data_IF_455782994532
#
_entry.id   IF_455782994532
#
_cell.length_a   1.000
_cell.length_b   1.000
_cell.length_c   1.000
_cell.angle_alpha   90.00
_cell.angle_beta   90.00
_cell.angle_gamma   90.00
#
_symmetry.space_group_name_H-M   'P 1'
#
loop_
_entity.id
_entity.type
_entity.pdbx_description
1 polymer ?
#
# COMPACT_ATOMS: atom_id res chain seq x y z
N UNK A 1 -32.77 10.47 12.24
CA UNK A 1 -31.44 10.14 13.06
C UNK A 1 -30.81 10.86 11.46
N UNK A 2 -31.07 11.31 10.46
CA UNK A 2 -30.55 11.62 9.37
C UNK A 2 -29.76 13.25 9.04
N UNK A 3 -30.34 13.85 10.18
CA UNK A 3 -29.36 15.26 10.07
C UNK A 3 -27.85 15.21 11.05
N UNK A 4 -27.00 14.10 11.21
CA UNK A 4 -25.92 14.08 11.84
C UNK A 4 -24.69 13.43 10.91
N UNK A 5 -25.30 12.96 10.15
CA UNK A 5 -24.72 11.64 8.64
C UNK A 5 -24.20 13.33 7.56
N UNK A 6 -24.90 14.20 7.43
CA UNK A 6 -24.21 15.38 6.22
C UNK A 6 -23.17 16.07 6.88
N UNK A 7 -23.16 16.46 8.27
CA UNK A 7 -22.05 17.38 8.52
C UNK A 7 -20.95 16.70 8.73
N UNK A 8 -20.61 15.28 9.22
CA UNK A 8 -19.69 14.39 8.74
C UNK A 8 -19.17 14.53 7.86
N UNK A 9 -19.49 14.04 6.85
CA UNK A 9 -19.13 14.19 5.30
C UNK A 9 -18.46 14.87 4.98
N UNK A 10 -19.53 15.94 5.10
CA UNK A 10 -18.72 17.77 4.65
C UNK A 10 -17.55 17.65 5.00
N UNK A 11 -17.60 17.76 6.02
CA UNK A 11 -16.22 17.66 7.29
C UNK A 11 -15.04 17.09 7.09
N UNK A 12 -14.95 15.92 6.32
CA UNK A 12 -14.01 14.74 5.73
C UNK A 12 -13.98 15.95 4.64
N UNK A 13 -14.70 15.80 3.50
CA UNK A 13 -14.32 16.33 2.45
C UNK A 13 -13.87 18.06 2.27
N UNK A 14 -14.40 18.19 3.42
CA UNK A 14 -13.41 19.87 3.39
C UNK A 14 -12.13 19.88 3.86
N UNK A 15 -11.61 18.72 4.67
CA UNK A 15 -10.54 18.67 5.39
C UNK A 15 -9.33 17.75 4.17
N UNK A 16 -10.44 17.16 3.27
CA UNK A 16 -8.96 16.38 2.23
C UNK A 16 -8.99 17.32 1.00
N UNK A 17 -10.01 18.38 0.58
CA UNK A 17 -9.68 19.37 -0.39
C UNK A 17 -8.50 20.21 0.68
N UNK A 18 -8.78 20.71 1.49
CA UNK A 18 -7.51 21.94 2.37
C UNK A 18 -6.19 20.87 2.11
N UNK A 19 -6.47 19.92 2.60
CA UNK A 19 -5.11 19.14 2.48
C UNK A 19 -4.52 18.87 1.18
N UNK A 20 -5.16 18.45 0.06
CA UNK A 20 -4.96 18.09 -1.47
C UNK A 20 -4.09 19.97 -1.86
N UNK A 21 -4.73 20.72 -1.53
CA UNK A 21 -4.79 22.09 -1.93
C UNK A 21 -3.63 22.69 -1.35
N UNK A 22 -2.80 22.11 -0.20
CA UNK A 22 -2.01 22.32 0.29
C UNK A 22 -0.90 21.40 -0.28
N UNK A 23 -1.14 20.37 -0.34
CA UNK A 23 0.02 19.34 -1.43
C UNK A 23 0.35 19.91 -2.92
N UNK A 24 -0.78 20.21 -3.70
CA UNK A 24 -0.23 21.20 -4.84
C UNK A 24 0.43 22.30 -4.57
N UNK A 25 0.02 23.34 -3.34
CA UNK A 25 0.46 24.51 -3.44
C UNK A 25 2.19 24.05 -3.27
N UNK A 26 2.49 23.14 -2.21
CA UNK A 26 3.93 22.96 -1.78
C UNK A 26 4.48 21.99 -2.65
N UNK A 27 3.79 21.40 -3.47
CA UNK A 27 4.70 19.84 -4.20
C UNK A 27 6.37 19.99 -4.25
N UNK A 28 6.61 21.39 -4.91
CA UNK A 28 8.42 21.10 -4.64
C UNK A 28 8.88 21.32 -3.02
N UNK A 29 8.49 21.87 -2.54
CA UNK A 29 9.14 21.27 -0.77
C UNK A 29 9.03 20.36 -0.55
N UNK A 30 7.74 19.79 -0.90
CA UNK A 30 7.09 18.18 -0.57
C UNK A 30 8.35 17.07 -0.94
N UNK A 31 8.67 17.31 -2.46
CA UNK A 31 9.64 16.90 -3.55
C UNK A 31 10.98 16.82 -2.93
N UNK A 32 11.57 18.05 -2.18
CA UNK A 32 12.51 18.36 -2.10
C UNK A 32 13.04 17.74 -0.36
N UNK A 33 11.78 17.99 0.34
CA UNK A 33 12.04 17.43 1.54
C UNK A 33 12.35 15.31 1.61
N UNK A 34 11.19 14.93 0.39
CA UNK A 34 11.40 13.84 1.00
C UNK A 34 12.70 13.32 0.35
N UNK A 35 13.49 14.25 -0.78
CA UNK A 35 14.88 13.82 -1.25
C UNK A 35 15.89 14.21 -0.13
N UNK A 36 15.85 15.03 0.35
CA UNK A 36 16.77 15.28 1.84
C UNK A 36 16.53 13.71 2.92
N UNK A 37 15.41 13.88 3.11
CA UNK A 37 15.14 12.60 3.93
C UNK A 37 15.67 11.51 3.54
N UNK A 38 15.44 11.02 2.25
CA UNK A 38 16.11 10.37 1.31
C UNK A 38 17.94 9.84 1.69
N UNK A 39 18.57 11.23 1.38
CA UNK A 39 19.81 11.94 1.30
C UNK A 39 20.32 11.87 3.01
N UNK A 40 19.40 12.26 3.86
CA UNK A 40 19.65 11.70 5.69
C UNK A 40 19.75 10.22 5.71
N UNK A 41 18.30 9.76 5.51
CA UNK A 41 18.70 8.29 5.68
C UNK A 41 19.96 6.97 5.14
N UNK A 42 20.12 7.77 3.78
CA UNK A 42 21.74 7.00 3.49
C UNK A 42 22.79 7.28 4.46
N UNK A 43 22.85 8.59 5.03
CA UNK A 43 23.73 8.81 5.93
C UNK A 43 24.20 7.97 7.07
N UNK A 44 23.08 7.25 8.31
CA UNK A 44 23.10 6.61 9.31
C UNK A 44 22.27 5.20 9.44
N UNK A 45 23.19 4.34 10.15
CA UNK A 45 22.81 3.21 9.90
C UNK A 45 21.88 2.32 10.86
N UNK A 46 21.13 3.04 11.45
CA UNK A 46 20.01 2.16 12.05
C UNK A 46 18.68 3.08 12.25
N UNK A 47 18.59 4.32 12.98
CA UNK A 47 17.41 5.31 12.92
C UNK A 47 17.10 5.07 11.68
N UNK A 48 18.49 5.45 10.64
CA UNK A 48 17.41 5.74 9.24
C UNK A 48 16.66 4.98 8.62
N UNK A 49 17.15 3.48 8.96
CA UNK A 49 15.96 2.39 8.21
C UNK A 49 14.66 2.18 8.76
N UNK A 50 14.39 2.80 10.64
CA UNK A 50 13.33 2.65 11.04
C UNK A 50 12.51 4.11 10.72
N UNK A 51 13.14 5.38 10.53
CA UNK A 51 12.42 6.42 9.80
C UNK A 51 11.95 6.11 8.35
N UNK A 52 12.37 5.02 7.41
CA UNK A 52 12.60 4.86 6.57
C UNK A 52 11.46 3.87 6.42
N UNK A 53 10.88 2.96 6.72
CA UNK A 53 10.06 1.93 7.31
C UNK A 53 8.81 2.99 7.56
N UNK A 54 9.04 3.80 8.69
CA UNK A 54 7.83 4.47 9.07
C UNK A 54 7.31 5.53 7.79
N UNK A 55 8.57 5.69 6.97
CA UNK A 55 7.83 6.48 5.47
C UNK A 55 7.24 6.03 4.59
N UNK A 56 8.08 4.42 4.33
CA UNK A 56 7.31 3.63 2.65
C UNK A 56 5.32 3.31 4.03
N UNK A 57 5.24 2.81 5.02
CA UNK A 57 4.08 2.65 5.63
C UNK A 57 3.26 3.97 5.58
N UNK A 58 3.61 5.11 5.40
CA UNK A 58 2.80 6.32 5.38
C UNK A 58 2.69 6.71 3.67
N UNK A 59 3.53 6.23 2.89
CA UNK A 59 3.07 6.28 1.46
C UNK A 59 2.06 5.38 1.44
N UNK A 60 2.62 3.72 1.31
CA UNK A 60 1.52 2.67 1.48
C UNK A 60 -0.20 3.38 1.88
N UNK A 61 -0.39 3.62 3.19
CA UNK A 61 -1.44 3.96 3.97
C UNK A 61 -2.44 5.31 2.71
N UNK A 62 -1.24 6.21 2.21
CA UNK A 62 -1.68 7.07 1.45
C UNK A 62 -2.07 6.80 0.24
N UNK A 63 -1.56 5.71 -0.78
CA UNK A 63 -1.69 5.40 -1.79
C UNK A 63 -2.74 4.59 -2.34
N UNK A 64 -3.92 4.40 -1.13
CA UNK A 64 -5.41 3.57 -1.32
C UNK A 64 -6.35 4.99 -1.13
N UNK A 65 -5.61 6.09 -0.71
CA UNK A 65 -6.94 7.91 -0.94
C UNK A 65 -7.42 7.58 -2.25
N UNK A 66 -7.31 7.32 -2.91
CA UNK A 66 -7.43 7.80 -4.35
C UNK A 66 -8.71 7.50 -4.07
N UNK A 67 -9.28 5.53 -3.93
CA UNK A 67 -10.13 5.59 -4.06
C UNK A 67 -11.71 5.87 -3.57
N UNK A 68 -11.18 6.97 -2.58
CA UNK A 68 -12.38 8.02 -1.87
C UNK A 68 -12.88 8.70 -3.17
N UNK A 69 -12.15 9.34 -3.76
CA UNK A 69 -12.64 9.98 -4.81
C UNK A 69 -12.76 9.89 -5.78
N UNK A 70 -12.50 8.57 -6.42
CA UNK A 70 -12.76 7.97 -8.03
C UNK A 70 -13.93 7.05 -7.82
N UNK A 71 -14.52 6.51 -6.82
CA UNK A 71 -15.37 5.45 -6.30
C UNK A 71 -14.87 3.79 -7.42
N UNK A 72 -14.01 4.17 -8.15
CA UNK A 72 -13.43 3.21 -8.95
C UNK A 72 -12.55 1.96 -7.94
N UNK A 73 -12.25 1.12 -7.92
CA UNK A 73 -12.12 0.02 -7.65
C UNK A 73 -10.29 -0.38 -8.27
N UNK A 74 -9.58 0.76 -8.92
CA UNK A 74 -8.24 0.28 -9.11
C UNK A 74 -7.50 0.14 -7.98
N UNK A 75 -6.28 -0.95 -8.86
CA UNK A 75 -5.37 -2.14 -8.07
C UNK A 75 -4.33 -1.08 -7.93
N UNK A 76 -4.09 0.50 -7.64
CA UNK A 76 -2.92 1.13 -7.36
C UNK A 76 -2.12 1.06 -5.92
N UNK A 77 -2.09 0.34 -5.38
CA UNK A 77 -1.27 0.02 -3.80
C UNK A 77 0.24 -0.63 -3.50
N UNK A 78 0.44 0.51 -2.94
CA UNK A 78 1.76 0.73 -2.55
C UNK A 78 2.08 -0.49 -1.29
N UNK A 79 1.27 -0.74 -0.85
CA UNK A 79 1.02 -1.92 0.43
C UNK A 79 1.93 -3.20 0.41
N UNK A 80 1.47 -3.55 -0.93
CA UNK A 80 2.28 -4.96 -1.48
C UNK A 80 3.92 -4.80 -1.52
N UNK A 81 4.10 -3.68 -2.29
CA UNK A 81 5.81 -3.17 -2.43
C UNK A 81 5.98 -3.21 -1.15
N UNK A 82 5.79 -2.37 0.17
CA UNK A 82 6.05 -2.34 0.97
C UNK A 82 6.45 -3.00 1.98
N UNK A 83 5.47 -4.46 1.80
CA UNK A 83 5.74 -5.55 2.45
C UNK A 83 6.60 -6.26 1.94
N UNK A 84 6.71 -6.82 0.53
CA UNK A 84 7.76 -7.40 0.27
C UNK A 84 9.29 -6.87 0.01
N UNK A 85 9.28 -5.98 -0.26
CA UNK A 85 11.07 -4.50 0.19
C UNK A 85 10.82 -4.83 1.62
N UNK A 86 10.31 -4.28 2.71
CA UNK A 86 10.70 -4.84 3.81
C UNK A 86 11.10 -6.18 4.58
N UNK A 87 10.19 -7.25 3.66
CA UNK A 87 10.20 -8.85 4.30
C UNK A 87 11.59 -8.72 3.84
N UNK A 88 12.33 -8.42 2.17
CA UNK A 88 13.52 -8.80 2.21
C UNK A 88 14.93 -8.16 2.83
N UNK A 89 14.38 -7.22 3.06
CA UNK A 89 15.88 -6.28 3.85
C UNK A 89 15.70 -6.62 5.18
N UNK A 90 14.72 -6.95 6.34
CA UNK A 90 14.60 -7.01 7.17
C UNK A 90 13.61 -8.55 8.34
N UNK A 91 13.21 -8.95 7.21
CA UNK A 91 13.11 -10.77 7.28
C UNK A 91 11.64 -10.59 7.30
N UNK A 92 11.13 -12.10 8.01
CA UNK A 92 9.59 -12.09 7.63
C UNK A 92 8.81 -11.75 8.97
N UNK A 93 9.54 -11.44 10.05
CA UNK A 93 8.72 -10.96 11.08
C UNK A 93 8.17 -9.16 10.82
N UNK A 94 9.68 -8.64 10.57
CA UNK A 94 9.54 -7.39 10.25
C UNK A 94 8.37 -6.54 9.21
N UNK A 95 8.56 -7.84 8.04
CA UNK A 95 7.52 -7.44 7.08
C UNK A 95 6.44 -7.51 7.03
N UNK A 96 5.73 -8.77 8.04
CA UNK A 96 4.26 -9.03 8.97
C UNK A 96 3.82 -7.69 9.57
N UNK A 97 4.76 -7.29 10.29
CA UNK A 97 4.59 -5.67 11.02
C UNK A 97 4.21 -4.98 10.31
N UNK A 98 5.32 -4.30 9.38
CA UNK A 98 4.62 -3.43 8.27
C UNK A 98 3.66 -3.95 7.50
N UNK A 99 3.42 -4.71 6.78
CA UNK A 99 2.76 -4.54 6.32
C UNK A 99 1.06 -4.46 6.65
N UNK A 100 0.88 -5.48 7.74
CA UNK A 100 -0.17 -5.25 8.97
C UNK A 100 -0.85 -3.81 9.33
N UNK A 101 0.66 -2.79 9.95
CA UNK A 101 -0.06 -1.95 9.91
C UNK A 101 0.28 -0.61 8.76
N UNK A 102 1.13 -1.27 7.40
CA UNK A 102 0.44 -0.33 6.65
C UNK A 102 -0.90 -0.54 5.86
N UNK A 103 -1.53 -2.06 5.76
CA UNK A 103 -2.68 -2.70 5.32
C UNK A 103 -3.79 -1.70 6.52
N UNK A 104 -3.94 -1.89 7.77
CA UNK A 104 -4.55 -1.39 8.76
C UNK A 104 -5.12 0.44 8.13
N UNK A 105 -3.43 1.44 8.12
CA UNK A 105 -3.73 2.69 7.71
C UNK A 105 -4.35 3.03 6.46
N UNK A 106 -4.13 1.64 5.45
CA UNK A 106 -4.60 2.33 4.18
C UNK A 106 -6.33 1.76 4.12
N UNK A 107 -6.67 1.26 5.55
CA UNK A 107 -8.16 1.32 5.14
C UNK A 107 -9.18 2.02 6.63
N UNK A 108 -8.66 2.40 7.41
CA UNK A 108 -8.48 3.75 8.33
C UNK A 108 -8.34 4.69 8.19
N UNK A 109 -7.77 5.34 7.32
CA UNK A 109 -7.39 6.60 6.49
C UNK A 109 -8.09 6.63 5.76
N UNK A 110 -8.57 5.82 4.95
CA UNK A 110 -10.18 6.59 3.78
C UNK A 110 -11.27 6.35 4.46
N UNK A 111 -11.49 5.85 5.50
CA UNK A 111 -12.26 5.17 6.16
C UNK A 111 -13.32 4.01 5.38
N UNK A 112 -12.77 3.28 4.58
CA UNK A 112 -13.47 2.28 3.39
C UNK A 112 -13.43 1.15 3.90
N UNK A 113 -13.97 0.87 5.56
CA UNK A 113 -13.65 -0.68 5.77
C UNK A 113 -14.82 -1.00 5.52
N UNK A 114 -14.51 -2.19 4.34
CA UNK A 114 -15.60 -3.07 4.42
C UNK A 114 -15.57 -4.79 4.86
N UNK A 115 -16.85 -5.34 4.37
CA UNK A 115 -16.78 -6.71 5.25
C UNK A 115 -14.77 -7.57 4.46
N UNK A 116 -14.76 -7.47 3.56
CA UNK A 116 -13.79 -7.74 3.14
C UNK A 116 -12.06 -7.16 3.43
N UNK A 117 -12.07 -6.02 4.18
CA UNK A 117 -10.85 -5.95 4.82
C UNK A 117 -10.13 -6.45 5.97
N UNK A 118 -10.58 -7.32 6.08
CA UNK A 118 -10.00 -7.90 7.53
C UNK A 118 -9.23 -9.07 6.77
N UNK A 119 -10.00 -10.07 5.69
CA UNK A 119 -9.26 -10.50 4.52
C UNK A 119 -8.24 -10.33 3.70
N UNK A 120 -8.24 -8.68 3.31
CA UNK A 120 -7.07 -8.15 2.70
C UNK A 120 -6.15 -8.35 3.98
N UNK A 121 -6.13 -7.44 4.93
CA UNK A 121 -5.55 -7.22 5.85
C UNK A 121 -4.50 -8.40 6.34
N UNK A 122 -5.39 -8.93 6.45
CA UNK A 122 -4.69 -10.72 6.96
C UNK A 122 -3.66 -11.20 5.72
N UNK A 123 -4.04 -11.18 4.71
CA UNK A 123 -3.68 -11.76 3.41
C UNK A 123 -2.48 -10.72 3.12
N UNK A 124 -2.47 -9.65 3.29
CA UNK A 124 -0.98 -8.71 3.31
C UNK A 124 0.05 -9.00 4.05
N UNK A 125 -0.25 -9.45 5.61
CA UNK A 125 0.30 -9.45 6.48
C UNK A 125 0.95 -11.04 6.41
N UNK A 126 0.43 -12.35 5.87
CA UNK A 126 0.87 -13.40 5.41
C UNK A 126 1.88 -13.35 4.91
N UNK A 127 1.31 -12.61 3.74
CA UNK A 127 2.14 -12.16 2.30
C UNK A 127 3.91 -12.66 2.74
N UNK A 128 3.83 -12.09 3.91
CA UNK A 128 5.68 -11.93 4.02
C UNK A 128 6.29 -13.14 4.41
N UNK A 129 5.17 -14.18 4.69
CA UNK A 129 5.89 -15.46 5.00
C UNK A 129 6.39 -16.40 3.65
N UNK A 130 5.66 -16.04 2.58
CA UNK A 130 5.85 -16.13 0.78
C UNK A 130 7.05 -15.36 0.84
N UNK A 131 7.31 -14.11 0.69
CA UNK A 131 8.23 -13.54 0.16
C UNK A 131 9.38 -14.07 0.41
N UNK A 132 9.18 -14.24 2.35
CA UNK A 132 10.29 -14.52 2.87
C UNK A 132 11.00 -16.14 2.21
N UNK A 133 10.19 -17.01 2.04
CA UNK A 133 9.96 -18.85 1.56
C UNK A 133 11.17 -18.10 -0.07
N UNK A 134 10.00 -17.82 -0.68
CA UNK A 134 10.69 -17.33 -1.93
C UNK A 134 12.40 -16.57 -2.11
N UNK A 135 12.13 -15.66 -1.35
CA UNK A 135 13.58 -15.35 -1.45
C UNK A 135 14.36 -15.90 -0.95
N UNK A 136 14.87 -16.95 0.31
CA UNK A 136 15.37 -17.71 0.94
C UNK A 136 15.93 -19.02 -0.68
N UNK A 137 14.76 -18.86 -1.45
CA UNK A 137 15.19 -19.73 -2.77
C UNK A 137 15.79 -18.81 -3.75
N UNK A 138 15.77 -17.58 -3.45
CA UNK A 138 17.20 -16.89 -4.47
C UNK A 138 15.74 -16.50 -5.66
N UNK A 139 14.37 -16.66 -5.34
CA UNK A 139 13.44 -15.73 -6.42
C UNK A 139 13.70 -14.06 -6.73
N UNK A 140 13.46 -14.02 -8.17
CA UNK A 140 13.84 -12.54 -8.08
C UNK A 140 12.39 -11.62 -7.24
N UNK A 141 12.99 -10.00 -7.33
CA UNK A 141 11.85 -9.85 -6.90
C UNK A 141 10.95 -9.22 -7.35
N UNK A 142 10.58 -9.14 -8.74
CA UNK A 142 9.64 -9.44 -9.04
C UNK A 142 9.02 -10.29 -9.30
N UNK A 143 9.23 -11.64 -9.08
CA UNK A 143 8.60 -12.95 -9.26
C UNK A 143 8.09 -13.13 -7.26
N UNK A 144 8.68 -12.44 -6.60
CA UNK A 144 8.16 -12.36 -4.99
C UNK A 144 6.96 -11.14 -4.64
N UNK A 145 7.10 -10.22 -5.58
CA UNK A 145 6.29 -9.34 -5.63
C UNK A 145 4.61 -9.59 -6.31
N UNK A 146 4.80 -10.45 -7.55
CA UNK A 146 3.56 -11.00 -8.17
C UNK A 146 3.09 -12.05 -7.35
N UNK A 147 4.12 -12.78 -6.66
CA UNK A 147 3.38 -13.69 -5.79
C UNK A 147 2.50 -13.56 -4.67
N UNK A 148 3.13 -12.30 -3.81
CA UNK A 148 2.69 -11.83 -3.09
C UNK A 148 1.61 -11.37 -3.58
N UNK A 149 1.31 -10.26 -4.21
CA UNK A 149 0.32 -9.98 -5.25
C UNK A 149 -0.93 -10.82 -5.19
N UNK A 150 -0.39 -12.11 -5.60
CA UNK A 150 -1.55 -13.52 -6.28
C UNK A 150 -2.22 -13.68 -4.96
N UNK A 151 -1.38 -14.33 -4.02
CA UNK A 151 -1.42 -14.85 -3.23
C UNK A 151 -2.76 -13.51 -2.21
N UNK A 152 -2.48 -12.38 -1.98
CA UNK A 152 -3.64 -11.60 -1.16
C UNK A 152 -4.66 -11.50 -2.59
N UNK A 153 -5.02 -11.91 -3.45
CA UNK A 153 -6.01 -11.58 -4.02
C UNK A 153 -6.84 -12.89 -4.27
N UNK A 154 -5.87 -14.17 -4.22
CA UNK A 154 -6.55 -15.42 -3.76
C UNK A 154 -7.40 -15.30 -2.73
N UNK A 155 -7.10 -14.16 -1.33
CA UNK A 155 -7.72 -15.09 -0.15
C UNK A 155 -8.80 -13.48 0.09
N UNK A 156 -8.34 -12.54 -0.49
CA UNK A 156 -9.39 -11.18 -0.19
C UNK A 156 -10.89 -11.39 -1.52
N UNK A 157 -10.63 -11.38 -2.72
CA UNK A 157 -11.34 -11.19 -3.78
C UNK A 157 -12.20 -12.29 -3.80
N UNK A 158 -12.26 -13.49 -3.92
CA UNK A 158 -13.19 -14.59 -3.32
C UNK A 158 -14.83 -14.20 -3.33
N UNK A 159 -14.44 -13.65 -2.28
CA UNK A 159 -16.12 -13.08 -1.80
C UNK A 159 -16.66 -11.48 -2.56
N UNK A 160 -15.69 -11.36 -3.27
CA UNK A 160 -15.92 -10.00 -4.31
C UNK A 160 -16.82 -10.75 -5.96
N UNK A 161 -15.80 -11.97 -6.13
CA UNK A 161 -16.16 -12.33 -6.88
C UNK A 161 -17.49 -13.18 -7.12
N UNK A 162 -18.07 -13.93 -5.85
CA UNK A 162 -19.49 -14.81 -5.55
C UNK A 162 -19.98 -13.42 -5.86
N UNK A 163 -20.11 -12.25 -6.21
CA UNK A 163 -21.01 -11.01 -5.67
C UNK A 163 -21.78 -10.83 -6.97
N UNK A 164 -22.92 -9.62 -7.06
CA UNK A 164 -23.46 -9.30 -7.93
C UNK A 164 -22.71 -9.29 -9.44
N UNK A 165 -23.13 -8.66 -10.73
CA UNK A 165 -22.17 -8.31 -11.78
C UNK A 165 -21.22 -6.87 -11.98
N UNK A 166 -21.85 -5.64 -11.28
CA UNK A 166 -21.28 -4.72 -10.46
C UNK A 166 -19.87 -5.27 -9.78
N UNK A 167 -20.08 -5.99 -8.72
CA UNK A 167 -19.13 -5.89 -7.86
C UNK A 167 -17.89 -6.98 -8.00
N UNK A 168 -17.98 -7.77 -9.22
CA UNK A 168 -17.41 -8.71 -10.09
C UNK A 168 -16.89 -8.17 -10.95
N UNK A 169 -17.17 -6.88 -11.99
CA UNK A 169 -16.77 -5.96 -12.65
C UNK A 169 -15.59 -5.13 -11.90
N UNK A 170 -16.15 -4.71 -10.91
CA UNK A 170 -15.07 -3.84 -9.89
C UNK A 170 -13.94 -4.93 -9.38
N UNK A 171 -13.61 -6.39 -8.88
CA UNK A 171 -13.03 -7.01 -8.61
C UNK A 171 -12.21 -7.64 -9.80
N UNK A 172 -12.65 -7.53 -11.44
CA UNK A 172 -11.76 -7.87 -12.41
C UNK A 172 -11.20 -6.71 -12.53
N UNK A 173 -11.35 -5.46 -12.79
CA UNK A 173 -10.67 -3.97 -12.96
C UNK A 173 -9.33 -4.13 -11.98
N UNK A 174 -9.90 -3.80 -10.62
CA UNK A 174 -8.74 -4.29 -9.47
C UNK A 174 -7.53 -5.14 -9.37
N UNK A 175 -8.33 -6.76 -10.20
CA UNK A 175 -7.20 -7.60 -10.20
C UNK A 175 -6.19 -6.98 -11.35
N UNK A 176 -7.04 -6.47 -12.77
CA UNK A 176 -6.03 -6.25 -13.79
C UNK A 176 -5.15 -4.80 -13.21
N UNK A 177 -6.09 -3.73 -13.12
CA UNK A 177 -4.81 -2.80 -12.52
C UNK A 177 -3.95 -3.15 -11.84
N UNK A 178 -4.11 -3.66 -10.66
CA UNK A 178 -3.36 -3.88 -9.58
C UNK A 178 -1.86 -4.79 -10.50
N UNK A 179 -2.43 -5.95 -11.28
CA UNK A 179 -1.53 -6.85 -11.59
C UNK A 179 -0.64 -6.02 -13.01
N UNK A 180 -0.90 -5.09 -13.32
CA UNK A 180 0.08 -4.31 -14.30
C UNK A 180 0.39 -2.75 -12.98
N UNK A 181 0.11 -2.78 -12.22
CA UNK A 181 0.81 -1.89 -11.60
C UNK A 181 1.97 -2.23 -10.63
N UNK A 182 1.66 -3.70 -10.29
CA UNK A 182 2.53 -4.58 -9.27
C UNK A 182 3.72 -4.53 -10.33
N UNK A 183 3.34 -5.23 -11.68
CA UNK A 183 4.70 -5.61 -12.61
C UNK A 183 5.33 -4.22 -12.85
N UNK A 184 4.73 -3.34 -13.01
CA UNK A 184 5.64 -1.87 -13.20
C UNK A 184 6.37 -1.44 -11.55
N UNK A 185 5.91 -1.77 -10.59
CA UNK A 185 6.35 -1.09 -9.65
C UNK A 185 7.60 -2.32 -8.96
N UNK A 186 7.55 -3.48 -9.10
CA UNK A 186 8.57 -4.61 -9.09
C UNK A 186 9.42 -4.87 -9.85
N UNK A 187 9.05 -4.08 -10.92
CA UNK A 187 10.34 -4.51 -12.44
C UNK A 187 11.41 -2.94 -12.40
N UNK A 188 10.63 -1.50 -11.80
CA UNK A 188 11.00 -0.15 -11.76
C UNK A 188 11.60 0.32 -10.46
N UNK A 189 10.73 0.19 -9.19
CA UNK A 189 10.25 0.95 -7.96
C UNK A 189 10.59 0.25 -6.85
N UNK A 190 10.75 -1.04 -7.04
CA UNK A 190 11.64 -1.75 -5.72
C UNK A 190 12.74 -2.05 -5.88
N UNK A 191 13.26 -2.41 -6.88
CA UNK A 191 14.58 -2.91 -6.99
C UNK A 191 15.85 -1.30 -6.68
N UNK A 192 15.10 -0.06 -6.88
CA UNK A 192 15.46 1.36 -6.72
C UNK A 192 15.74 1.54 -5.11
N UNK A 193 14.06 1.30 -4.36
CA UNK A 193 14.36 1.18 -2.89
C UNK A 193 15.16 0.24 -1.89
N UNK A 194 15.57 -0.90 -2.29
CA UNK A 194 16.25 -1.98 -1.93
C UNK A 194 17.41 -1.21 -2.31
N UNK A 195 17.81 -0.86 -3.47
CA UNK A 195 19.70 0.02 -3.47
C UNK A 195 19.77 0.66 -2.68
N UNK A 196 18.10 1.71 -2.39
CA UNK A 196 18.48 2.80 -1.62
C UNK A 196 18.75 2.61 0.05
N UNK A 197 18.29 1.41 0.18
CA UNK A 197 18.13 1.08 1.84
C UNK A 197 19.51 0.00 1.97
N UNK A 198 20.14 -0.29 1.61
CA UNK A 198 21.44 -1.70 1.95
C UNK A 198 22.57 -0.30 1.50
#
# INVERSE_FOLDING_TARGET
>A
MEGHRSSYADNVRHNANRLMGFILKHKWKIVAGIALFFLYVNATNTISSLLFIVFLIAVAAFSTFYKYWFKLSFGFELVTMTTVVTTILYGAIIGMIVGLISAILAELLPQMIESSSIFWITSVTLSALIVSVMHALGASILAMGLASFAFQMLISEPIRLIGPIEVRMQAFLYLFTGFLWNLFIFTKVAPLLIAIMR
#
